data_IF_395019406234
#
_entry.id   IF_395019406234
#
_cell.length_a   1.000
_cell.length_b   1.000
_cell.length_c   1.000
_cell.angle_alpha   90.00
_cell.angle_beta   90.00
_cell.angle_gamma   90.00
#
_symmetry.space_group_name_H-M   'P 1'
#
loop_
_entity.id
_entity.type
_entity.pdbx_description
1 polymer ?
#
# COMPACT_ATOMS: atom_id res chain seq x y z
N UNK A 1 -43.42 21.40 3.46
CA UNK A 1 -44.26 20.00 3.96
C UNK A 1 -45.47 20.53 3.00
N UNK A 2 -45.69 19.18 2.00
CA UNK A 2 -47.43 19.48 1.30
C UNK A 2 -47.37 17.98 0.90
N UNK A 3 -48.88 18.25 0.99
CA UNK A 3 -49.40 16.50 -0.01
C UNK A 3 -48.87 15.85 -1.36
N UNK A 4 -48.06 16.45 -1.69
CA UNK A 4 -47.05 15.95 -2.87
C UNK A 4 -45.78 15.18 -2.65
N UNK A 5 -45.06 15.62 -1.65
CA UNK A 5 -44.30 14.55 -1.06
C UNK A 5 -44.99 13.43 -0.34
N UNK A 6 -46.34 12.92 -0.25
CA UNK A 6 -46.54 11.96 0.37
C UNK A 6 -47.36 11.21 -0.94
N UNK A 7 -47.83 11.55 -1.45
CA UNK A 7 -48.12 11.42 -3.17
C UNK A 7 -46.98 10.34 -4.10
N UNK A 8 -45.75 10.94 -4.17
CA UNK A 8 -45.07 10.72 -5.25
C UNK A 8 -42.99 10.11 -4.28
N UNK A 9 -43.07 8.92 -4.48
CA UNK A 9 -42.24 8.55 -4.40
C UNK A 9 -40.69 8.64 -4.84
N UNK A 10 -40.16 10.07 -4.52
CA UNK A 10 -38.99 10.61 -5.05
C UNK A 10 -37.45 9.87 -4.77
N UNK A 11 -37.61 9.15 -3.74
CA UNK A 11 -36.24 9.15 -3.20
C UNK A 11 -35.78 7.79 -3.70
N UNK A 12 -34.57 7.65 -3.73
CA UNK A 12 -33.40 6.94 -4.08
C UNK A 12 -32.53 5.84 -3.36
N UNK A 13 -32.90 5.28 -3.56
CA UNK A 13 -31.47 4.42 -2.28
C UNK A 13 -31.12 3.36 -3.34
N UNK A 14 -29.50 3.33 -3.59
CA UNK A 14 -28.67 2.27 -4.26
C UNK A 14 -27.71 1.48 -3.24
N UNK A 15 -27.57 0.67 -3.47
CA UNK A 15 -26.38 -0.66 -2.63
C UNK A 15 -25.51 -0.87 -4.18
N UNK A 16 -24.66 -0.73 -3.26
CA UNK A 16 -23.45 -1.72 -4.23
C UNK A 16 -23.28 -2.47 -3.56
N UNK A 17 -23.93 -4.44 -4.21
CA UNK A 17 -23.84 -5.54 -3.58
C UNK A 17 -22.39 -6.03 -3.41
N UNK A 18 -21.23 -5.59 -4.20
CA UNK A 18 -20.40 -6.75 -4.02
C UNK A 18 -19.79 -5.59 -2.77
N UNK A 19 -19.64 -4.54 -2.62
CA UNK A 19 -18.55 -3.56 -1.33
C UNK A 19 -19.84 -3.50 -0.39
N UNK A 20 -21.32 -3.22 -0.05
CA UNK A 20 -22.02 -3.62 0.69
C UNK A 20 -22.75 -1.74 1.04
N UNK A 21 -21.70 -0.83 -0.16
CA UNK A 21 -21.91 0.39 -0.07
C UNK A 21 -23.53 0.93 -0.16
N UNK A 22 -24.03 1.22 0.49
CA UNK A 22 -24.96 2.25 0.76
C UNK A 22 -25.50 3.64 0.52
N UNK A 23 -26.29 3.94 -0.55
CA UNK A 23 -26.38 5.43 -0.90
C UNK A 23 -27.86 6.35 -0.97
N UNK A 24 -28.49 7.25 -0.82
CA UNK A 24 -29.70 7.60 -0.70
C UNK A 24 -29.56 9.07 -0.71
N UNK A 25 -30.69 9.25 -2.11
CA UNK A 25 -30.88 11.03 -2.34
C UNK A 25 -32.31 11.24 -2.22
N UNK A 26 -32.68 12.31 -1.54
CA UNK A 26 -33.95 12.58 -1.56
C UNK A 26 -34.30 14.31 -1.75
N UNK A 27 -33.14 14.88 -2.46
CA UNK A 27 -32.77 15.98 -2.81
C UNK A 27 -33.99 17.10 -3.42
N UNK A 28 -34.22 16.11 -4.37
CA UNK A 28 -34.74 16.83 -5.88
C UNK A 28 -36.47 15.96 -5.83
N UNK A 29 -37.16 16.74 -6.07
CA UNK A 29 -38.98 16.73 -6.37
C UNK A 29 -38.55 15.39 -7.41
N UNK A 30 -37.61 15.12 -8.48
CA UNK A 30 -37.92 13.82 -9.48
C UNK A 30 -36.63 12.88 -9.09
N UNK A 31 -37.63 11.97 -8.90
CA UNK A 31 -36.88 10.28 -8.82
C UNK A 31 -35.62 10.17 -9.65
N UNK A 32 -35.73 10.80 -11.31
CA UNK A 32 -34.62 10.80 -12.08
C UNK A 32 -32.93 11.57 -11.97
N UNK A 33 -33.49 12.62 -11.20
CA UNK A 33 -32.55 13.77 -10.34
C UNK A 33 -31.83 13.17 -9.18
N UNK A 34 -32.39 12.54 -8.64
CA UNK A 34 -32.19 11.70 -7.08
C UNK A 34 -31.52 10.14 -7.57
N UNK A 35 -31.42 10.28 -8.68
CA UNK A 35 -30.81 8.59 -9.46
C UNK A 35 -30.08 9.12 -9.91
N UNK A 36 -29.41 10.31 -10.44
CA UNK A 36 -27.78 10.54 -11.41
C UNK A 36 -27.57 11.05 -10.07
N UNK A 37 -27.27 11.81 -8.76
CA UNK A 37 -27.12 12.16 -8.05
C UNK A 37 -26.45 10.95 -7.38
N UNK A 38 -27.69 9.72 -6.98
CA UNK A 38 -27.59 8.79 -6.09
C UNK A 38 -25.77 8.19 -6.90
N UNK A 39 -25.97 7.76 -8.06
CA UNK A 39 -25.02 6.85 -8.80
C UNK A 39 -23.76 8.33 -8.73
N UNK A 40 -23.38 9.51 -8.65
CA UNK A 40 -22.66 10.45 -8.48
C UNK A 40 -21.86 9.63 -7.00
N UNK A 41 -22.25 9.87 -6.53
CA UNK A 41 -22.13 9.58 -4.61
C UNK A 41 -21.71 7.94 -4.49
N UNK A 42 -22.37 7.05 -5.44
CA UNK A 42 -21.99 5.61 -5.32
C UNK A 42 -20.57 5.72 -5.85
N UNK A 43 -20.13 6.34 -6.97
CA UNK A 43 -18.80 5.97 -7.59
C UNK A 43 -18.14 7.07 -7.05
N UNK A 44 -18.34 8.06 -6.22
CA UNK A 44 -17.06 8.38 -5.68
C UNK A 44 -16.89 7.33 -4.04
N UNK A 45 -17.94 7.07 -3.38
CA UNK A 45 -17.90 5.86 -2.40
C UNK A 45 -16.94 5.09 -2.92
N UNK A 46 -17.23 4.33 -3.41
CA UNK A 46 -16.51 3.17 -4.81
C UNK A 46 -14.90 3.34 -4.63
N UNK A 47 -15.09 4.60 -5.44
CA UNK A 47 -13.44 5.11 -5.87
C UNK A 47 -12.61 5.31 -4.50
N UNK A 48 -12.91 6.24 -3.87
CA UNK A 48 -12.78 6.67 -1.97
C UNK A 48 -12.30 5.36 -1.37
N UNK A 49 -13.20 3.96 -1.43
CA UNK A 49 -12.37 3.13 -0.94
C UNK A 49 -11.26 2.07 -1.66
N UNK A 50 -11.80 2.18 -2.66
CA UNK A 50 -10.17 1.53 -4.02
C UNK A 50 -9.14 2.20 -3.39
N UNK A 51 -8.93 3.66 -3.50
CA UNK A 51 -8.18 4.37 -2.95
C UNK A 51 -7.46 4.17 -1.60
N UNK A 52 -8.28 4.03 -0.14
CA UNK A 52 -7.87 3.57 0.86
C UNK A 52 -7.12 2.65 0.74
N UNK A 53 -7.57 1.49 0.47
CA UNK A 53 -7.24 0.25 0.01
C UNK A 53 -6.03 -0.26 -0.66
N UNK A 54 -5.48 1.20 -1.95
CA UNK A 54 -4.28 1.00 -2.44
C UNK A 54 -2.92 1.65 -1.81
N UNK A 55 -4.12 2.95 -0.62
CA UNK A 55 -2.78 3.43 0.52
C UNK A 55 -2.40 2.74 1.17
N UNK A 56 -3.41 1.64 2.22
CA UNK A 56 -3.18 1.02 3.18
C UNK A 56 -1.87 -0.47 2.85
N UNK A 57 -2.22 -1.16 1.53
CA UNK A 57 -0.92 -2.09 0.95
C UNK A 57 -0.27 -1.25 0.61
N UNK A 58 0.60 0.28 0.29
CA UNK A 58 1.70 1.22 0.33
C UNK A 58 2.04 1.33 1.46
N UNK A 59 1.13 1.99 2.67
CA UNK A 59 1.88 1.67 4.03
C UNK A 59 1.61 0.48 4.62
N UNK A 60 1.08 -0.43 4.29
CA UNK A 60 1.82 -1.75 5.18
C UNK A 60 2.93 -2.21 4.87
N UNK A 61 3.39 -1.86 3.62
CA UNK A 61 4.72 -2.28 3.18
C UNK A 61 5.88 -1.61 3.34
N UNK A 62 5.74 0.16 3.28
CA UNK A 62 6.20 0.90 4.22
C UNK A 62 6.61 0.78 5.31
N UNK A 63 5.12 0.00 5.89
CA UNK A 63 5.71 0.38 7.99
C UNK A 63 5.76 -1.53 8.18
N UNK A 64 6.65 -1.67 7.09
CA UNK A 64 7.52 -2.98 7.20
C UNK A 64 8.92 -2.95 6.65
N UNK A 65 9.08 -1.89 6.82
CA UNK A 65 10.76 -1.19 6.63
C UNK A 65 11.15 -0.57 8.07
N UNK A 66 12.06 -0.45 8.53
CA UNK A 66 13.21 -0.42 9.93
C UNK A 66 13.14 1.25 10.24
N UNK A 67 12.72 1.71 11.04
CA UNK A 67 13.14 3.35 11.10
C UNK A 67 14.53 3.50 11.07
N UNK A 68 14.38 4.76 10.59
CA UNK A 68 15.46 5.62 9.99
C UNK A 68 16.02 5.73 10.94
N UNK A 69 17.21 5.47 12.03
CA UNK A 69 17.64 5.57 12.64
C UNK A 69 19.07 5.24 13.17
N UNK A 70 19.81 5.36 13.66
CA UNK A 70 20.94 4.61 14.37
C UNK A 70 21.05 3.54 14.64
N UNK A 71 21.75 2.16 14.16
CA UNK A 71 21.59 1.12 14.09
C UNK A 71 20.31 -0.20 13.44
N UNK A 72 20.00 0.64 12.47
CA UNK A 72 18.89 0.00 11.99
C UNK A 72 19.28 0.27 10.23
N UNK A 73 20.59 0.61 10.23
CA UNK A 73 21.30 0.33 8.32
C UNK A 73 21.45 -1.31 8.19
N UNK A 74 21.42 -1.51 6.76
CA UNK A 74 21.19 -3.24 6.37
C UNK A 74 22.85 -2.84 5.92
N UNK A 75 23.43 -1.74 5.51
CA UNK A 75 24.92 -2.02 4.89
C UNK A 75 25.70 -0.65 5.41
N UNK A 76 26.58 -0.73 5.42
CA UNK A 76 27.66 0.28 5.64
C UNK A 76 28.77 0.46 4.54
N UNK A 77 28.53 1.62 4.39
CA UNK A 77 30.02 2.53 3.38
C UNK A 77 30.37 3.19 3.70
N UNK A 78 32.01 2.69 3.94
CA UNK A 78 33.09 3.17 4.37
C UNK A 78 34.07 3.41 2.99
N UNK A 79 34.24 4.83 2.97
CA UNK A 79 34.86 5.35 1.45
C UNK A 79 35.95 6.27 1.92
N UNK A 80 36.59 6.23 3.23
CA UNK A 80 37.61 6.82 3.69
C UNK A 80 37.95 6.43 5.30
N UNK A 81 39.00 6.03 6.24
CA UNK A 81 40.19 6.31 5.65
C UNK A 81 40.54 4.77 4.67
N UNK A 82 39.93 4.12 4.81
CA UNK A 82 39.83 3.05 4.25
C UNK A 82 38.09 2.38 3.30
N UNK A 83 38.69 1.82 1.97
CA UNK A 83 37.33 1.62 1.29
C UNK A 83 36.67 0.07 1.54
N UNK A 84 35.66 0.14 2.29
CA UNK A 84 34.79 -1.23 2.60
C UNK A 84 32.92 -0.84 2.62
N UNK A 85 32.86 -1.58 1.32
CA UNK A 85 30.80 -2.14 1.81
C UNK A 85 30.95 -2.96 2.38
N UNK A 86 30.05 -3.62 3.49
CA UNK A 86 29.64 -4.30 4.44
C UNK A 86 28.53 -4.89 4.50
N UNK A 87 27.53 -5.52 3.77
CA UNK A 87 26.30 -6.31 4.36
C UNK A 87 26.13 -6.69 5.47
N UNK A 88 25.27 -5.82 6.56
CA UNK A 88 25.07 -6.12 8.37
C UNK A 88 23.92 -7.32 7.89
N UNK A 89 23.30 -7.74 7.37
CA UNK A 89 22.51 -9.03 7.45
C UNK A 89 23.11 -10.07 7.20
N UNK A 90 23.82 -9.93 5.84
CA UNK A 90 24.72 -11.19 5.82
C UNK A 90 25.84 -11.09 5.65
N UNK A 91 26.91 -10.49 5.95
CA UNK A 91 28.11 -10.12 6.45
C UNK A 91 29.07 -10.75 5.00
N UNK A 92 28.25 -10.09 4.02
CA UNK A 92 29.28 -9.86 3.02
C UNK A 92 29.68 -8.46 2.94
N UNK A 93 31.25 -8.80 2.47
CA UNK A 93 31.46 -7.33 2.26
C UNK A 93 32.41 -7.38 1.06
N UNK A 94 33.06 -5.84 0.53
CA UNK A 94 33.79 -6.09 -0.85
C UNK A 94 34.71 -4.73 -0.68
N UNK A 95 36.03 -4.32 -0.86
CA UNK A 95 37.29 -3.65 -0.87
C UNK A 95 36.54 -2.83 -2.24
N UNK A 96 35.55 -3.21 -2.92
CA UNK A 96 35.40 -2.36 -4.45
C UNK A 96 34.42 -1.88 -3.78
N UNK A 97 34.41 -0.28 -3.17
CA UNK A 97 33.41 0.80 -3.24
C UNK A 97 33.34 1.31 -4.45
N UNK A 98 33.76 1.44 -5.59
CA UNK A 98 33.48 2.17 -6.75
C UNK A 98 32.27 1.29 -7.50
N UNK A 99 33.11 -0.31 -7.79
CA UNK A 99 32.40 -0.87 -8.59
C UNK A 99 30.67 -1.04 -7.66
N UNK A 100 30.82 -1.54 -6.52
CA UNK A 100 29.13 -1.07 -5.98
C UNK A 100 28.48 0.06 -5.93
N UNK A 101 29.18 1.46 -5.86
CA UNK A 101 28.07 2.26 -6.41
C UNK A 101 27.95 2.78 -7.68
N UNK A 102 28.31 2.05 -8.72
CA UNK A 102 28.90 2.19 -10.19
C UNK A 102 27.20 1.08 -10.24
N UNK A 103 27.09 0.22 -9.68
CA UNK A 103 25.36 -0.76 -9.39
C UNK A 103 25.65 -2.55 -9.41
N UNK A 104 27.47 -2.63 -9.14
CA UNK A 104 27.50 -4.18 -8.79
C UNK A 104 27.36 -4.58 -6.98
N UNK A 105 25.86 -4.90 -7.46
CA UNK A 105 25.10 -5.15 -6.07
C UNK A 105 24.90 -6.39 -6.01
N UNK A 106 25.20 -7.90 -7.20
CA UNK A 106 24.75 -9.06 -7.47
C UNK A 106 25.33 -10.12 -6.21
N UNK A 107 26.15 -9.49 -5.55
CA UNK A 107 27.03 -10.39 -4.71
C UNK A 107 25.91 -10.71 -3.70
N UNK A 108 25.15 -8.90 -3.50
CA UNK A 108 24.83 -8.55 -2.00
C UNK A 108 22.92 -8.99 -1.78
N UNK A 109 23.19 -8.64 -2.98
CA UNK A 109 21.67 -10.08 -3.86
C UNK A 109 21.36 -10.95 -3.86
N UNK A 110 22.13 -11.91 -3.94
CA UNK A 110 22.23 -12.94 -3.88
C UNK A 110 22.11 -13.89 -2.35
N UNK A 111 23.22 -12.79 -2.00
CA UNK A 111 23.17 -13.46 -0.50
C UNK A 111 22.10 -13.15 0.60
N UNK A 112 21.16 -11.67 -0.15
CA UNK A 112 20.29 -11.48 0.78
C UNK A 112 19.00 -12.47 0.38
N UNK A 113 18.79 -13.13 -0.61
CA UNK A 113 17.80 -14.27 -0.67
C UNK A 113 18.63 -15.15 -0.52
N UNK A 114 19.62 -15.89 -0.51
CA UNK A 114 19.82 -17.37 -0.01
C UNK A 114 19.22 -17.43 1.11
N UNK A 115 19.60 -16.12 2.13
CA UNK A 115 19.67 -15.58 3.64
C UNK A 115 17.99 -16.09 3.96
N UNK A 116 17.13 -15.11 3.02
CA UNK A 116 15.60 -15.71 3.33
C UNK A 116 15.26 -16.63 2.80
N UNK A 117 15.75 -17.17 2.63
CA UNK A 117 15.72 -18.83 1.58
C UNK A 117 15.93 -19.70 3.03
N UNK A 118 16.73 -19.80 3.41
CA UNK A 118 17.67 -20.79 4.79
C UNK A 118 16.49 -20.50 5.89
N UNK A 119 16.23 -19.07 6.26
CA UNK A 119 15.48 -18.62 7.55
C UNK A 119 13.80 -19.51 7.26
N UNK A 120 13.43 -19.26 5.86
CA UNK A 120 12.15 -20.46 5.37
C UNK A 120 11.81 -22.02 5.77
N UNK A 121 13.46 -22.23 5.13
CA UNK A 121 13.54 -23.81 5.67
C UNK A 121 13.31 -24.50 6.90
N UNK A 122 14.27 -23.66 7.93
CA UNK A 122 14.58 -23.84 9.23
C UNK A 122 13.09 -23.67 9.86
N UNK A 123 12.26 -22.72 9.45
CA UNK A 123 10.77 -23.40 10.49
C UNK A 123 9.58 -23.98 9.78
N UNK A 124 10.17 -24.64 9.06
CA UNK A 124 9.20 -25.63 8.48
C UNK A 124 9.24 -27.25 8.91
N UNK A 125 10.51 -27.02 9.58
CA UNK A 125 11.37 -28.79 10.49
C UNK A 125 10.50 -28.70 11.77
N UNK A 126 9.72 -27.42 12.29
CA UNK A 126 10.02 -27.69 13.56
C UNK A 126 7.84 -27.84 13.49
#
# INVERSE_FOLDING_TARGET
GGQHVNKTESAVRLTHEPTGIVVACQADRSQHKNRATAWNMLRARIYELELRKREEAAQAEADSKTDIGWGHQIRSYVLQPYQMVKDLRTGVETSDTQGVLDGDLDAFMAASLAARLGDEVDSADD
#
